data_IF_198504325089
#
_entry.id   IF_198504325089
#
_cell.length_a   1.000
_cell.length_b   1.000
_cell.length_c   1.000
_cell.angle_alpha   90.00
_cell.angle_beta   90.00
_cell.angle_gamma   90.00
#
_symmetry.space_group_name_H-M   'P 1'
#
loop_
_entity.id
_entity.type
_entity.pdbx_description
1 polymer ?
#
# COMPACT_ATOMS: atom_id res chain seq x y z
N UNK A 1 -40.54 -7.44 -35.47
CA UNK A 1 -40.63 -8.01 -34.11
C UNK A 1 -39.80 -6.87 -33.33
N UNK A 2 -40.10 -7.09 -32.30
CA UNK A 2 -39.49 -6.51 -30.77
C UNK A 2 -37.80 -5.73 -30.91
N UNK A 3 -37.06 -6.61 -31.61
CA UNK A 3 -35.49 -6.23 -32.04
C UNK A 3 -35.28 -5.02 -32.92
N UNK A 4 -36.10 -5.06 -33.82
CA UNK A 4 -36.11 -4.18 -34.83
C UNK A 4 -36.49 -2.41 -34.72
N UNK A 5 -37.30 -2.69 -33.31
CA UNK A 5 -37.42 -0.93 -33.09
C UNK A 5 -36.23 -1.04 -31.85
N UNK A 6 -35.78 -1.78 -31.24
CA UNK A 6 -34.87 -1.21 -30.42
C UNK A 6 -33.24 -0.92 -31.21
N UNK A 7 -33.12 -2.03 -32.43
CA UNK A 7 -32.20 -1.47 -33.77
C UNK A 7 -32.31 -0.27 -33.74
N UNK A 8 -33.82 0.09 -34.11
CA UNK A 8 -33.72 1.74 -34.78
C UNK A 8 -33.61 2.69 -33.95
N UNK A 9 -34.34 2.18 -32.64
CA UNK A 9 -33.95 3.49 -31.70
C UNK A 9 -32.76 3.72 -30.91
N UNK A 10 -31.39 2.07 -31.36
CA UNK A 10 -30.25 2.14 -30.96
C UNK A 10 -29.52 3.29 -32.24
N UNK A 11 -29.94 3.67 -33.24
CA UNK A 11 -29.57 3.78 -34.35
C UNK A 11 -29.62 5.30 -34.74
N UNK A 12 -31.01 5.87 -34.06
CA UNK A 12 -31.38 7.28 -33.94
C UNK A 12 -30.64 7.77 -32.60
N UNK A 13 -30.51 6.95 -32.21
CA UNK A 13 -29.19 7.33 -30.18
C UNK A 13 -27.92 7.76 -31.18
N UNK A 14 -27.34 7.21 -32.61
CA UNK A 14 -26.41 7.05 -32.84
C UNK A 14 -25.90 8.58 -33.45
N UNK A 15 -27.27 9.04 -34.06
CA UNK A 15 -27.38 10.51 -34.83
C UNK A 15 -27.39 11.94 -33.88
N UNK A 16 -27.26 12.12 -32.94
CA UNK A 16 -26.83 12.44 -31.72
C UNK A 16 -27.61 14.02 -31.88
N UNK A 17 -28.84 13.77 -31.99
CA UNK A 17 -29.68 15.04 -31.90
C UNK A 17 -30.59 15.06 -30.97
N UNK A 18 -30.28 15.30 -29.57
CA UNK A 18 -31.14 15.78 -28.32
C UNK A 18 -31.92 17.18 -27.95
N UNK A 19 -32.94 17.55 -28.21
CA UNK A 19 -33.08 19.00 -28.07
C UNK A 19 -33.19 19.80 -26.79
N UNK A 20 -32.88 20.55 -26.56
CA UNK A 20 -32.79 21.51 -25.45
C UNK A 20 -31.45 21.89 -24.65
N UNK A 21 -30.88 22.38 -24.73
CA UNK A 21 -30.12 23.35 -23.88
C UNK A 21 -29.88 23.25 -22.13
N UNK A 22 -29.45 21.45 -22.29
CA UNK A 22 -28.70 21.83 -21.01
C UNK A 22 -27.40 21.92 -21.26
N UNK A 23 -26.21 22.68 -21.23
CA UNK A 23 -25.36 22.41 -21.38
C UNK A 23 -24.37 21.55 -20.25
N UNK A 24 -24.55 20.35 -21.41
CA UNK A 24 -23.76 19.15 -20.92
C UNK A 24 -22.30 19.67 -21.20
N UNK A 25 -21.42 20.41 -20.38
CA UNK A 25 -20.83 20.74 -20.84
C UNK A 25 -19.63 20.03 -21.78
N UNK A 26 -19.75 19.59 -23.46
CA UNK A 26 -19.14 18.39 -24.13
C UNK A 26 -17.52 19.44 -22.98
N UNK A 27 -17.24 17.80 -22.25
CA UNK A 27 -15.72 18.04 -22.09
C UNK A 27 -15.40 17.91 -23.35
N UNK A 28 -14.55 19.16 -23.66
CA UNK A 28 -13.59 19.09 -25.21
C UNK A 28 -12.79 18.08 -25.34
N UNK A 29 -12.38 16.80 -25.72
CA UNK A 29 -11.81 15.67 -26.36
C UNK A 29 -10.09 16.26 -25.19
N UNK A 30 -9.77 16.78 -25.17
CA UNK A 30 -8.73 17.68 -24.64
C UNK A 30 -8.94 17.25 -22.93
N UNK A 31 -10.02 17.70 -22.45
CA UNK A 31 -10.69 18.15 -20.95
C UNK A 31 -10.85 16.14 -20.69
N UNK A 32 -11.06 15.39 -21.36
CA UNK A 32 -11.56 13.74 -20.66
C UNK A 32 -10.21 13.19 -21.23
N UNK A 33 -9.61 13.38 -22.22
CA UNK A 33 -7.71 13.46 -22.13
C UNK A 33 -7.15 13.29 -21.05
N UNK A 34 -7.47 14.74 -20.23
CA UNK A 34 -6.42 15.09 -19.10
C UNK A 34 -7.53 14.59 -18.25
N UNK A 35 -8.18 14.21 -17.43
CA UNK A 35 -9.12 13.42 -16.84
C UNK A 35 -8.31 11.97 -16.71
N UNK A 36 -8.19 11.54 -17.90
CA UNK A 36 -7.86 9.76 -18.16
C UNK A 36 -6.37 10.35 -18.13
N UNK A 37 -5.59 11.29 -18.19
CA UNK A 37 -4.17 11.02 -17.55
C UNK A 37 -3.66 11.33 -16.10
N UNK A 38 -4.44 12.25 -15.11
CA UNK A 38 -4.74 12.54 -13.53
C UNK A 38 -5.04 11.43 -13.22
N UNK A 39 -6.10 10.67 -13.43
CA UNK A 39 -6.22 9.33 -12.57
C UNK A 39 -5.10 7.96 -12.96
N UNK A 40 -4.39 8.11 -14.13
CA UNK A 40 -3.58 7.14 -14.41
C UNK A 40 -2.46 7.65 -13.83
N UNK A 41 -2.27 8.66 -13.81
CA UNK A 41 -1.15 9.54 -12.84
C UNK A 41 -0.97 9.17 -11.28
N UNK A 42 -2.28 9.12 -10.27
CA UNK A 42 -2.86 8.54 -9.22
C UNK A 42 -2.36 7.50 -9.23
N UNK A 43 -3.22 6.26 -9.78
CA UNK A 43 -3.01 4.93 -9.98
C UNK A 43 -1.36 4.83 -9.81
N UNK A 44 -0.97 5.13 -10.91
CA UNK A 44 1.00 4.83 -11.20
C UNK A 44 1.35 5.32 -9.60
N UNK A 45 1.14 6.47 -8.91
CA UNK A 45 1.56 7.12 -7.69
C UNK A 45 1.16 6.18 -6.44
N UNK A 46 -0.02 5.47 -6.71
CA UNK A 46 -0.76 4.88 -5.23
C UNK A 46 0.20 3.36 -5.31
N UNK A 47 0.58 2.84 -6.75
CA UNK A 47 1.14 1.51 -7.06
C UNK A 47 2.50 1.82 -6.59
N UNK A 48 3.13 2.69 -7.49
CA UNK A 48 4.86 3.36 -6.64
C UNK A 48 4.73 3.31 -5.03
N UNK A 49 3.65 4.11 -4.63
CA UNK A 49 3.89 3.81 -2.75
C UNK A 49 3.46 2.35 -2.30
N UNK A 50 2.95 1.62 -3.03
CA UNK A 50 2.38 0.34 -2.14
C UNK A 50 3.80 -0.84 -2.80
N UNK A 51 4.17 -0.66 -3.67
CA UNK A 51 5.88 -1.29 -3.79
C UNK A 51 6.89 -1.03 -3.36
N UNK A 52 6.83 0.52 -2.39
CA UNK A 52 8.26 0.96 -1.79
C UNK A 52 7.25 0.73 0.05
N UNK A 53 6.33 0.44 0.51
CA UNK A 53 5.71 -0.14 1.79
C UNK A 53 6.43 -1.43 1.34
N UNK A 54 5.84 -2.29 0.31
CA UNK A 54 5.91 -3.91 0.30
C UNK A 54 7.67 -3.85 0.13
N UNK A 55 8.36 -2.87 -0.11
CA UNK A 55 9.95 -3.06 -0.06
C UNK A 55 10.34 -3.12 0.91
N UNK A 56 10.17 -2.05 1.73
CA UNK A 56 10.13 -1.95 3.19
C UNK A 56 9.73 -3.26 4.25
N UNK A 57 8.54 -3.68 3.91
CA UNK A 57 8.12 -4.57 4.81
C UNK A 57 9.17 -5.73 4.50
N UNK A 58 9.34 -5.99 3.46
CA UNK A 58 10.46 -7.29 3.12
C UNK A 58 11.31 -6.92 3.83
N UNK A 59 12.39 -6.03 4.01
CA UNK A 59 13.87 -5.83 4.55
C UNK A 59 13.15 -5.73 5.81
N UNK A 60 12.09 -5.36 6.17
CA UNK A 60 11.88 -5.32 7.94
C UNK A 60 11.79 -6.72 8.35
N UNK A 61 11.41 -8.11 7.25
CA UNK A 61 11.23 -9.29 7.60
C UNK A 61 12.57 -10.27 7.52
N UNK A 62 13.39 -9.63 6.82
CA UNK A 62 14.50 -10.33 6.77
C UNK A 62 15.53 -10.02 7.85
N UNK A 63 15.48 -8.89 8.75
CA UNK A 63 16.50 -8.44 9.15
C UNK A 63 15.68 -8.85 10.73
N UNK A 64 14.42 -8.94 10.96
CA UNK A 64 13.72 -10.23 11.98
C UNK A 64 14.60 -11.48 11.86
N UNK A 65 14.25 -11.98 10.70
CA UNK A 65 14.59 -13.61 10.27
C UNK A 65 16.16 -13.76 10.86
N UNK A 66 17.19 -12.77 10.15
CA UNK A 66 18.43 -12.55 10.56
C UNK A 66 18.90 -11.68 11.82
N UNK A 67 18.21 -11.66 13.14
CA UNK A 67 17.83 -11.40 14.18
C UNK A 67 18.83 -12.43 15.40
N UNK A 68 20.34 -12.44 15.62
CA UNK A 68 21.26 -13.46 15.99
C UNK A 68 21.73 -12.78 17.30
N UNK A 69 21.08 -11.56 18.13
CA UNK A 69 22.07 -11.30 19.34
C UNK A 69 21.96 -12.50 20.03
N UNK A 70 22.43 -12.71 21.07
CA UNK A 70 22.29 -13.24 22.59
C UNK A 70 21.65 -12.25 23.57
N UNK A 71 21.34 -13.16 24.52
CA UNK A 71 20.93 -12.06 25.45
C UNK A 71 22.06 -11.08 26.41
N UNK A 72 24.04 -11.87 26.42
CA UNK A 72 24.49 -11.08 27.31
C UNK A 72 24.70 -9.63 26.09
N UNK A 73 24.54 -10.00 24.67
CA UNK A 73 25.54 -8.72 23.63
C UNK A 73 23.66 -7.91 24.06
N UNK A 74 22.91 -7.87 24.01
CA UNK A 74 22.06 -7.13 24.05
C UNK A 74 22.05 -6.64 25.51
N UNK A 75 22.18 -6.88 26.61
CA UNK A 75 22.64 -6.51 28.17
C UNK A 75 23.73 -5.36 28.31
N UNK A 76 24.87 -5.99 27.07
CA UNK A 76 25.95 -5.15 27.25
C UNK A 76 25.68 -3.75 26.13
N UNK A 77 25.00 -3.99 25.51
CA UNK A 77 24.66 -2.95 24.37
C UNK A 77 23.59 -1.71 25.41
N UNK A 78 23.03 -1.85 26.69
CA UNK A 78 22.18 -1.68 27.42
C UNK A 78 23.12 -0.86 28.54
N UNK A 79 23.87 -1.49 28.79
CA UNK A 79 25.06 -0.89 29.76
C UNK A 79 25.32 0.41 29.72
N UNK A 80 25.98 0.82 28.22
CA UNK A 80 26.72 2.12 27.92
C UNK A 80 25.11 3.18 28.30
N UNK A 81 23.79 2.90 27.96
CA UNK A 81 23.11 3.52 28.35
C UNK A 81 22.42 4.21 29.62
N UNK A 82 22.20 2.89 30.24
CA UNK A 82 21.38 2.44 31.94
C UNK A 82 22.30 1.79 32.94
N UNK A 83 22.56 2.59 34.13
CA UNK A 83 23.96 2.57 35.20
C UNK A 83 23.06 1.59 35.93
N UNK A 84 23.64 0.78 36.97
CA UNK A 84 22.98 -0.27 37.95
C UNK A 84 22.40 -0.90 37.59
N UNK A 85 21.54 -1.23 36.65
CA UNK A 85 20.46 -1.60 36.67
C UNK A 85 20.25 -3.32 36.35
N UNK A 86 21.01 -3.93 36.88
CA UNK A 86 21.44 -5.81 36.38
C UNK A 86 20.32 -6.46 36.08
N UNK A 87 19.36 -6.48 36.48
CA UNK A 87 17.88 -7.32 36.72
C UNK A 87 17.16 -6.79 35.77
N UNK A 88 17.38 -5.36 35.57
CA UNK A 88 15.96 -5.11 34.60
C UNK A 88 16.59 -5.22 33.32
N UNK A 89 17.48 -4.88 33.17
CA UNK A 89 18.80 -5.28 32.14
C UNK A 89 18.47 -6.58 31.43
N UNK A 90 19.04 -7.52 32.38
CA UNK A 90 18.79 -9.01 32.27
C UNK A 90 16.55 -9.59 31.11
N UNK A 91 16.32 -8.80 32.20
CA UNK A 91 15.02 -9.18 31.89
C UNK A 91 14.37 -8.83 30.91
N UNK A 92 14.98 -7.24 30.32
CA UNK A 92 14.57 -6.88 29.28
C UNK A 92 15.60 -7.72 27.65
N UNK A 93 16.94 -8.15 27.82
CA UNK A 93 17.72 -9.16 27.17
C UNK A 93 16.65 -10.06 26.68
N UNK A 94 16.51 -10.52 27.97
CA UNK A 94 15.50 -12.30 27.38
C UNK A 94 14.41 -12.02 26.99
N UNK A 95 13.38 -10.98 27.46
CA UNK A 95 11.99 -10.82 26.61
C UNK A 95 12.03 -10.36 24.83
N UNK A 96 13.44 -9.45 24.87
CA UNK A 96 13.69 -9.25 23.24
C UNK A 96 13.65 -10.41 22.60
N UNK A 97 14.84 -11.12 23.18
CA UNK A 97 15.14 -12.28 22.49
C UNK A 97 14.35 -13.11 22.01
N UNK A 98 13.49 -13.32 23.02
CA UNK A 98 12.15 -14.13 23.02
C UNK A 98 10.74 -13.52 22.24
N UNK A 99 10.54 -12.59 22.04
CA UNK A 99 9.83 -12.01 20.99
C UNK A 99 10.22 -11.98 19.59
N UNK A 100 11.78 -11.87 19.41
CA UNK A 100 12.16 -11.91 18.05
C UNK A 100 12.32 -13.58 17.92
N UNK A 101 12.66 -14.39 18.17
CA UNK A 101 12.50 -16.17 18.48
C UNK A 101 10.52 -16.37 18.48
N UNK A 102 9.56 -15.76 18.85
CA UNK A 102 8.63 -16.00 18.52
C UNK A 102 7.99 -15.80 17.75
N UNK A 103 8.29 -14.58 17.07
CA UNK A 103 8.26 -13.96 15.61
C UNK A 103 8.98 -14.77 14.17
N UNK A 104 10.14 -14.83 14.54
CA UNK A 104 10.41 -16.35 13.97
C UNK A 104 9.63 -17.63 13.81
N UNK A 105 9.23 -17.95 14.78
CA UNK A 105 8.58 -19.31 14.78
C UNK A 105 7.19 -18.95 13.84
N UNK A 106 6.47 -17.91 13.95
CA UNK A 106 5.22 -17.29 13.05
C UNK A 106 5.23 -17.83 11.76
N UNK A 107 6.62 -17.14 11.57
CA UNK A 107 6.76 -16.77 9.88
C UNK A 107 7.51 -18.07 9.50
N UNK A 108 7.67 -18.88 9.96
CA UNK A 108 8.29 -20.52 9.55
C UNK A 108 6.89 -20.97 9.36
#
# INVERSE_FOLDING_TARGET
SLPDLLKQLMKKAADGKLPGDTQITFMDADKFAHLQDLKRKRQKKEEAVEMEREGRTSEALERIKNFDYRPKEIRDYLDRFVIKQSDAKKVLSIAICDHYNHVRRILE
#
